data_IF_231273013139
#
_entry.id   IF_231273013139
#
_cell.length_a   1.000
_cell.length_b   1.000
_cell.length_c   1.000
_cell.angle_alpha   90.00
_cell.angle_beta   90.00
_cell.angle_gamma   90.00
#
_symmetry.space_group_name_H-M   'P 1'
#
loop_
_entity.id
_entity.type
_entity.pdbx_description
1 polymer ?
#
# COMPACT_ATOMS: atom_id res chain seq x y z
N UNK A 1 -13.84 -4.73 4.38
CA UNK A 1 -13.71 -5.57 4.64
C UNK A 1 -14.40 -7.13 3.76
N UNK A 2 -14.96 -6.68 2.70
CA UNK A 2 -15.47 -7.75 1.73
C UNK A 2 -14.55 -8.70 1.28
N UNK A 3 -13.04 -8.10 0.81
CA UNK A 3 -12.46 -9.11 0.35
C UNK A 3 -11.93 -9.66 1.06
N UNK A 4 -11.58 -9.35 2.35
CA UNK A 4 -10.92 -10.08 3.41
C UNK A 4 -12.08 -11.57 4.38
N UNK A 5 -13.36 -11.14 4.12
CA UNK A 5 -14.43 -12.31 4.95
C UNK A 5 -15.30 -12.92 3.96
N UNK A 6 -15.88 -12.12 2.93
CA UNK A 6 -16.56 -12.73 1.82
C UNK A 6 -15.44 -13.16 0.85
N UNK A 7 -15.31 -14.94 0.59
CA UNK A 7 -14.63 -15.70 -0.95
C UNK A 7 -15.48 -15.27 -1.74
N UNK A 8 -14.49 -14.90 -3.21
CA UNK A 8 -14.99 -15.14 -3.88
C UNK A 8 -15.55 -15.91 -4.75
N UNK A 9 -17.04 -14.75 -4.98
CA UNK A 9 -17.65 -15.73 -5.38
C UNK A 9 -18.38 -16.22 -7.16
N UNK A 10 -16.89 -16.19 -7.73
CA UNK A 10 -17.07 -16.29 -9.06
C UNK A 10 -15.87 -15.88 -9.87
N UNK A 11 -15.39 -17.04 -10.80
CA UNK A 11 -14.15 -17.02 -11.11
C UNK A 11 -13.28 -18.42 -11.27
N UNK A 12 -12.25 -18.38 -11.03
CA UNK A 12 -11.58 -19.56 -11.36
C UNK A 12 -10.48 -19.56 -9.55
N UNK A 13 -10.61 -18.62 -9.08
CA UNK A 13 -10.78 -18.81 -7.53
C UNK A 13 -11.64 -18.77 -6.62
N UNK A 14 -12.78 -19.12 -6.98
CA UNK A 14 -14.10 -18.96 -6.45
C UNK A 14 -13.70 -19.94 -4.91
N UNK A 15 -14.16 -19.23 -4.08
CA UNK A 15 -13.92 -19.36 -2.69
C UNK A 15 -12.45 -19.33 -1.79
N UNK A 16 -11.86 -18.42 -2.39
CA UNK A 16 -10.17 -17.76 -2.01
C UNK A 16 -10.98 -16.81 -1.14
N UNK A 17 -10.40 -16.14 -0.34
CA UNK A 17 -10.40 -15.34 0.84
C UNK A 17 -8.81 -14.63 1.23
N UNK A 18 -8.90 -13.09 0.73
CA UNK A 18 -7.68 -12.59 0.80
C UNK A 18 -6.88 -12.51 2.16
N UNK A 19 -5.90 -12.82 2.60
CA UNK A 19 -5.38 -12.99 4.07
C UNK A 19 -5.17 -11.54 4.15
N UNK A 20 -5.64 -11.05 5.58
CA UNK A 20 -5.34 -9.93 5.93
C UNK A 20 -3.66 -9.67 6.11
N UNK A 21 -3.16 -10.67 6.75
CA UNK A 21 -1.71 -10.34 7.29
C UNK A 21 -0.53 -10.50 5.95
N UNK A 22 -1.22 -11.35 4.78
CA UNK A 22 -0.35 -11.47 3.34
C UNK A 22 -0.47 -9.87 3.08
N UNK A 23 -2.01 -9.58 2.37
CA UNK A 23 -2.18 -8.20 2.24
C UNK A 23 -0.99 -7.47 2.46
N UNK A 24 -1.45 -7.30 3.96
CA UNK A 24 -0.64 -6.00 5.18
C UNK A 24 0.83 -6.10 4.30
N UNK A 25 1.48 -7.20 4.80
CA UNK A 25 2.52 -7.75 4.22
C UNK A 25 3.02 -7.31 2.72
N UNK A 26 2.19 -7.36 2.07
CA UNK A 26 2.06 -6.89 0.62
C UNK A 26 2.56 -5.53 -0.06
N UNK A 27 1.57 -4.53 1.03
CA UNK A 27 1.88 -3.61 1.23
C UNK A 27 2.88 -2.70 1.71
N UNK A 28 3.29 -3.55 2.78
CA UNK A 28 4.23 -3.04 3.65
C UNK A 28 5.49 -3.09 2.47
N UNK A 29 5.50 -4.20 1.77
CA UNK A 29 6.86 -3.90 0.50
C UNK A 29 6.64 -3.38 -0.95
N UNK A 30 5.47 -3.06 -1.02
CA UNK A 30 5.23 -2.28 -1.90
C UNK A 30 5.74 -0.71 -1.47
N UNK A 31 5.13 -0.13 -0.14
CA UNK A 31 5.59 0.81 0.30
C UNK A 31 7.22 0.97 0.28
N UNK A 32 7.40 0.35 0.88
CA UNK A 32 9.34 0.00 1.20
C UNK A 32 10.19 0.23 -0.10
N UNK A 33 9.54 -0.52 -0.95
CA UNK A 33 9.90 -0.42 -2.58
C UNK A 33 9.93 0.99 -3.15
N UNK A 34 9.11 1.85 -2.85
CA UNK A 34 8.82 3.20 -3.14
C UNK A 34 9.39 3.95 -2.12
N UNK A 35 10.04 3.82 -1.74
CA UNK A 35 10.78 4.28 -0.22
C UNK A 35 9.90 5.58 0.20
N UNK A 36 8.37 5.15 0.19
CA UNK A 36 7.83 5.47 1.55
C UNK A 36 7.24 4.91 2.99
N UNK A 37 6.75 5.76 3.65
CA UNK A 37 6.93 5.37 5.23
C UNK A 37 6.12 4.45 5.61
N UNK A 38 6.07 3.35 6.17
CA UNK A 38 4.85 1.98 6.20
C UNK A 38 4.00 2.94 7.36
N UNK A 39 4.36 3.92 8.14
CA UNK A 39 3.66 3.98 9.23
C UNK A 39 2.70 5.04 9.08
N UNK A 40 3.31 5.71 8.10
CA UNK A 40 2.43 7.64 7.74
C UNK A 40 1.88 7.10 6.25
N UNK A 41 2.30 5.96 5.60
CA UNK A 41 2.02 5.29 4.29
C UNK A 41 2.11 6.72 3.19
N UNK A 42 2.88 7.57 3.61
CA UNK A 42 3.28 8.67 2.78
C UNK A 42 4.48 8.55 1.97
N UNK A 43 4.82 8.89 1.04
CA UNK A 43 6.03 9.49 -0.11
C UNK A 43 7.25 9.90 1.33
N UNK A 44 8.65 9.40 1.18
CA UNK A 44 9.25 9.67 2.17
C UNK A 44 10.31 11.30 1.14
N UNK A 45 10.28 12.47 2.10
CA UNK A 45 10.96 13.37 1.65
C UNK A 45 12.39 13.07 0.68
N UNK A 46 12.88 12.06 0.64
CA UNK A 46 13.72 12.05 -0.31
C UNK A 46 13.31 11.50 -1.41
N UNK A 47 12.16 10.70 -1.66
CA UNK A 47 11.85 9.98 -2.53
C UNK A 47 10.78 11.39 -3.50
N UNK A 48 10.52 12.49 -2.58
CA UNK A 48 9.72 13.19 -3.01
C UNK A 48 11.09 14.26 -3.63
N UNK A 49 11.74 14.29 -3.05
CA UNK A 49 13.15 15.26 -3.36
C UNK A 49 13.40 14.68 -4.53
N UNK A 50 13.60 13.18 -4.99
CA UNK A 50 14.09 12.51 -6.04
C UNK A 50 13.17 12.79 -7.41
N UNK A 51 11.82 13.19 -6.97
CA UNK A 51 10.99 13.15 -7.91
C UNK A 51 10.42 14.53 -8.42
N UNK A 52 11.35 15.87 -8.11
CA UNK A 52 11.24 16.83 -8.06
C UNK A 52 9.63 17.57 -7.53
N UNK A 53 9.01 16.99 -6.54
CA UNK A 53 7.76 17.07 -5.87
C UNK A 53 8.08 17.86 -4.72
N UNK A 54 9.25 18.34 -4.49
CA UNK A 54 9.24 19.25 -3.29
C UNK A 54 8.25 20.31 -2.94
N UNK A 55 7.33 20.30 -3.71
CA UNK A 55 6.39 21.58 -3.39
C UNK A 55 5.43 21.05 -2.52
N UNK A 56 5.25 19.36 -2.99
CA UNK A 56 4.11 18.76 -1.97
C UNK A 56 4.95 18.77 -0.67
N UNK A 57 6.07 19.20 -0.46
CA UNK A 57 6.07 18.50 1.07
C UNK A 57 5.91 19.44 2.25
N UNK A 58 5.92 20.97 1.56
CA UNK A 58 5.28 21.78 2.61
C UNK A 58 3.58 21.36 2.88
N UNK A 59 2.66 21.09 2.06
CA UNK A 59 1.52 20.92 2.33
C UNK A 59 1.33 19.38 3.16
N UNK A 60 2.01 18.56 2.76
CA UNK A 60 2.56 17.35 4.12
C UNK A 60 2.24 17.31 5.71
N UNK A 61 2.51 18.80 5.62
CA UNK A 61 2.95 19.64 7.32
C UNK A 61 1.55 19.54 7.63
#
# INVERSE_FOLDING_TARGET
DRFFEEPLTVGPRKGAVLNRDEFKKAMDDYYKERGWDLITTKPSAEKLRSLELEFVIKELK
#
